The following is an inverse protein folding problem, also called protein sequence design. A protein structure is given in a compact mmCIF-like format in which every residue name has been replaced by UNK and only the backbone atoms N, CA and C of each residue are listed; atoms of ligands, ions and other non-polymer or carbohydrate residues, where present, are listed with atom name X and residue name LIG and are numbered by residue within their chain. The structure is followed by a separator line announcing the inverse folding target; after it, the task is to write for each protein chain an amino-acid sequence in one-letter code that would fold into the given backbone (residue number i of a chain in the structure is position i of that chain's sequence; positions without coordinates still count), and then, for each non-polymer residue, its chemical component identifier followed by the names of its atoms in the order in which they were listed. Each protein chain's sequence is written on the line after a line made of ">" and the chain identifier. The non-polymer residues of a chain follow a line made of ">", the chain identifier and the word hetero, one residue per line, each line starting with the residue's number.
data_IF_740561656490
#
_entry.id   IF_740561656490
#
_cell.length_a   1.000
_cell.length_b   1.000
_cell.length_c   1.000
_cell.angle_alpha   90.00
_cell.angle_beta   90.00
_cell.angle_gamma   90.00
#
_symmetry.space_group_name_H-M   'P 1'
#
loop_
_entity.id
_entity.type
_entity.pdbx_description
1 polymer ?
#
# COMPACT_ATOMS: atom_id res chain seq x y z
N UNK A 1 21.77 -29.81 -14.91
CA UNK A 1 22.17 -28.19 -14.71
C UNK A 1 23.17 -27.35 -14.11
N UNK A 2 23.53 -26.25 -15.50
CA UNK A 2 24.47 -26.12 -15.25
C UNK A 2 24.97 -25.25 -13.86
N UNK A 3 26.40 -25.57 -13.99
CA UNK A 3 27.52 -25.46 -12.28
C UNK A 3 26.88 -23.72 -12.43
N UNK A 4 27.31 -22.63 -13.09
CA UNK A 4 27.03 -21.55 -12.96
C UNK A 4 26.05 -20.73 -12.39
N UNK A 5 24.24 -21.63 -12.40
CA UNK A 5 23.17 -21.76 -12.32
C UNK A 5 22.78 -21.75 -10.80
N UNK A 6 23.64 -22.77 -10.46
CA UNK A 6 23.90 -23.90 -8.77
C UNK A 6 24.64 -22.53 -8.13
N UNK A 7 25.81 -21.57 -8.53
CA UNK A 7 26.49 -21.12 -7.89
C UNK A 7 25.32 -19.82 -7.80
N UNK A 8 24.80 -19.03 -8.85
CA UNK A 8 24.18 -17.72 -8.86
C UNK A 8 22.69 -18.19 -7.78
N UNK A 9 21.91 -18.77 -7.91
CA UNK A 9 20.94 -19.14 -6.68
C UNK A 9 21.59 -19.36 -5.20
N UNK A 10 23.08 -20.00 -5.07
CA UNK A 10 23.91 -20.13 -3.90
C UNK A 10 24.14 -18.58 -3.20
N UNK A 11 24.95 -17.76 -4.20
CA UNK A 11 24.91 -16.48 -3.65
C UNK A 11 23.90 -15.39 -3.75
N UNK A 12 22.60 -15.70 -4.30
CA UNK A 12 21.47 -14.81 -3.66
C UNK A 12 21.15 -15.17 -2.70
N UNK A 13 20.97 -16.45 -2.20
CA UNK A 13 20.91 -16.70 -0.97
C UNK A 13 21.19 -16.48 0.28
N UNK A 14 22.88 -16.43 -0.21
CA UNK A 14 23.65 -15.79 0.72
C UNK A 14 23.00 -13.86 0.98
N UNK A 15 22.99 -13.17 0.04
CA UNK A 15 22.72 -12.05 0.20
C UNK A 15 21.43 -11.75 0.57
N UNK A 16 20.71 -12.94 0.79
CA UNK A 16 18.93 -12.46 1.30
C UNK A 16 19.54 -12.80 2.75
N UNK A 17 20.65 -13.82 2.90
CA UNK A 17 20.44 -14.45 4.63
C UNK A 17 21.44 -13.01 5.02
N UNK A 18 22.66 -12.10 4.40
CA UNK A 18 23.04 -11.22 4.89
C UNK A 18 22.69 -10.18 4.85
N UNK A 19 21.27 -9.80 3.94
CA UNK A 19 20.40 -8.97 3.98
C UNK A 19 19.27 -8.77 5.54
N UNK A 20 18.89 -10.22 5.54
CA UNK A 20 18.16 -10.52 6.89
C UNK A 20 18.62 -10.23 8.13
N UNK A 21 20.48 -10.87 8.22
CA UNK A 21 21.20 -10.54 9.48
C UNK A 21 21.30 -9.06 10.01
N UNK A 22 21.22 -8.38 9.32
CA UNK A 22 21.63 -6.79 9.13
C UNK A 22 20.33 -6.21 10.10
N UNK A 23 19.13 -6.58 9.98
CA UNK A 23 18.27 -6.11 10.89
C UNK A 23 17.92 -6.57 11.82
N UNK A 24 18.97 -7.06 12.92
CA UNK A 24 19.11 -7.62 13.96
C UNK A 24 19.73 -7.35 15.04
N UNK A 25 20.24 -5.75 15.15
CA UNK A 25 21.42 -5.62 16.43
C UNK A 25 20.22 -4.47 17.59
N UNK A 26 19.65 -5.40 18.29
CA UNK A 26 19.26 -4.99 19.19
C UNK A 26 20.12 -4.26 20.44
N UNK A 27 20.39 -3.23 21.06
CA UNK A 27 21.05 -2.80 22.02
C UNK A 27 20.91 -1.52 22.96
N UNK A 28 20.28 -0.27 21.49
CA UNK A 28 20.42 1.33 21.83
C UNK A 28 18.87 1.33 22.47
N UNK A 29 18.15 0.60 23.40
CA UNK A 29 16.47 0.41 23.41
C UNK A 29 15.92 0.84 24.35
N UNK A 30 16.71 1.80 25.64
CA UNK A 30 16.30 1.87 27.01
C UNK A 30 16.15 3.15 27.23
N UNK A 31 17.24 3.72 27.28
CA UNK A 31 16.95 5.26 27.60
C UNK A 31 17.46 6.00 26.81
N UNK A 32 17.05 5.75 25.13
CA UNK A 32 16.65 7.22 23.97
C UNK A 32 15.42 6.79 23.51
N UNK A 33 14.85 5.56 23.88
CA UNK A 33 13.30 5.20 23.77
C UNK A 33 12.53 6.33 24.88
N UNK A 34 12.98 6.43 26.24
CA UNK A 34 12.21 7.08 27.21
C UNK A 34 12.50 8.61 27.00
N UNK A 35 13.25 9.03 26.18
CA UNK A 35 13.92 10.74 25.99
C UNK A 35 13.41 11.09 24.95
N UNK A 36 13.10 9.65 24.13
CA UNK A 36 12.52 10.22 22.69
C UNK A 36 10.45 10.24 22.51
N UNK A 37 9.74 9.05 23.85
CA UNK A 37 8.69 9.33 24.51
C UNK A 37 8.17 10.58 24.97
N UNK A 38 9.45 10.94 25.98
CA UNK A 38 8.51 12.29 26.02
C UNK A 38 8.73 13.18 25.57
N UNK A 39 9.37 13.52 24.29
CA UNK A 39 9.90 14.53 23.42
C UNK A 39 8.40 14.75 22.84
N UNK A 40 7.97 13.40 22.46
CA UNK A 40 6.35 13.12 21.11
C UNK A 40 5.50 13.55 21.77
N UNK A 41 5.43 13.33 23.60
CA UNK A 41 4.25 13.64 24.01
C UNK A 41 4.26 15.67 24.30
N UNK A 42 5.28 16.17 23.69
CA UNK A 42 5.32 17.92 24.14
C UNK A 42 5.45 18.26 22.68
N UNK A 43 5.50 17.40 21.57
CA UNK A 43 5.41 18.37 20.14
C UNK A 43 3.82 18.36 19.85
N UNK A 44 2.94 18.93 18.90
CA UNK A 44 1.76 19.08 18.70
C UNK A 44 1.74 17.65 17.30
N UNK A 45 0.66 17.05 17.37
CA UNK A 45 0.77 15.77 16.57
C UNK A 45 1.61 15.87 15.45
N UNK A 46 2.36 15.26 14.96
CA UNK A 46 2.97 15.48 13.56
C UNK A 46 2.16 15.43 12.07
N UNK A 47 2.50 16.10 11.19
CA UNK A 47 2.03 16.15 9.86
C UNK A 47 2.05 15.11 9.42
N UNK A 48 2.94 13.87 9.47
CA UNK A 48 3.89 12.97 8.64
C UNK A 48 2.52 11.42 9.81
N UNK A 49 2.76 10.34 9.01
CA UNK A 49 2.52 9.25 9.15
C UNK A 49 3.24 8.75 10.16
N UNK A 50 2.60 8.02 11.30
CA UNK A 50 2.87 7.15 12.72
C UNK A 50 3.91 6.13 12.29
N UNK A 51 4.30 6.27 13.01
CA UNK A 51 5.73 4.81 12.98
C UNK A 51 4.85 3.76 12.62
N UNK A 52 5.71 2.37 12.34
CA UNK A 52 5.11 1.20 11.58
C UNK A 52 4.29 0.45 13.03
N UNK A 53 5.32 0.54 14.21
CA UNK A 53 4.42 -0.20 15.48
C UNK A 53 3.00 0.10 15.79
N UNK A 54 2.96 1.62 15.42
CA UNK A 54 1.49 2.41 15.87
C UNK A 54 0.79 2.28 14.66
N UNK A 55 1.16 2.26 13.52
CA UNK A 55 -0.01 1.18 12.48
C UNK A 55 -0.56 -0.08 12.45
N UNK A 56 0.52 -0.49 12.55
CA UNK A 56 -0.21 -2.29 13.36
C UNK A 56 -1.10 -2.06 14.48
N UNK A 57 -0.51 -1.06 15.14
CA UNK A 57 -1.39 -1.53 16.98
C UNK A 57 -2.61 -0.99 16.55
N UNK A 58 -2.81 0.32 16.16
CA UNK A 58 -3.80 0.67 15.21
C UNK A 58 -4.97 -0.03 14.64
N UNK A 59 -4.27 -0.65 13.43
CA UNK A 59 -4.94 -1.60 12.30
C UNK A 59 -5.51 -2.68 13.20
N UNK A 60 -4.99 -3.12 14.20
CA UNK A 60 -5.60 -4.32 14.85
C UNK A 60 -6.91 -4.99 14.83
N UNK A 61 -6.96 -3.77 15.73
CA UNK A 61 -8.42 -3.70 16.56
C UNK A 61 -9.39 -3.33 15.47
N UNK A 62 -9.15 -2.58 14.54
CA UNK A 62 -10.09 -1.45 13.72
C UNK A 62 -10.93 -2.97 12.78
N UNK A 63 -9.27 -3.70 12.36
CA UNK A 63 -9.68 -5.15 11.31
C UNK A 63 -10.64 -5.92 12.32
N UNK A 64 -10.27 -6.16 13.24
CA UNK A 64 -10.82 -7.39 14.29
C UNK A 64 -12.19 -6.90 14.64
N UNK A 65 -12.66 -5.85 14.50
CA UNK A 65 -13.96 -5.21 14.53
C UNK A 65 -14.64 -5.38 13.88
N UNK A 66 -14.09 -4.94 12.49
CA UNK A 66 -14.96 -5.21 11.25
C UNK A 66 -15.17 -5.99 10.32
N UNK A 67 -14.56 -7.26 11.05
CA UNK A 67 -14.49 -8.59 10.95
C UNK A 67 -15.77 -9.39 11.78
N UNK A 68 -16.84 -9.61 11.03
CA UNK A 68 -17.99 -10.37 11.37
C UNK A 68 -17.77 -11.70 10.94
N UNK A 69 -17.62 -12.76 12.10
CA UNK A 69 -17.32 -13.74 11.72
C UNK A 69 -18.44 -14.55 11.05
N UNK A 70 -19.93 -14.39 11.48
CA UNK A 70 -20.82 -14.54 10.89
C UNK A 70 -21.38 -14.13 9.53
N UNK A 71 -20.84 -13.47 8.76
CA UNK A 71 -20.97 -12.25 7.80
C UNK A 71 -19.87 -12.43 6.59
N UNK A 72 -18.90 -12.92 7.42
CA UNK A 72 -17.15 -12.35 6.65
C UNK A 72 -16.67 -14.03 6.43
N UNK A 73 -16.27 -14.45 5.28
CA UNK A 73 -15.28 -15.98 4.71
C UNK A 73 -14.10 -15.15 4.15
N UNK A 74 -12.93 -16.08 4.18
CA UNK A 74 -12.22 -15.31 3.09
C UNK A 74 -12.22 -15.60 2.18
N UNK A 75 -13.52 -16.11 1.57
CA UNK A 75 -13.94 -16.01 0.23
C UNK A 75 -14.25 -14.32 0.13
N UNK A 76 -15.14 -14.27 0.81
CA UNK A 76 -15.57 -12.91 0.47
C UNK A 76 -15.75 -11.89 1.09
N UNK A 77 -14.10 -11.69 1.68
CA UNK A 77 -13.31 -11.05 2.08
C UNK A 77 -11.90 -10.68 0.85
N UNK A 78 -12.71 -11.66 -0.45
CA UNK A 78 -11.36 -11.35 -1.34
C UNK A 78 -12.66 -11.05 -2.81
N UNK A 79 -13.53 -10.53 -2.26
CA UNK A 79 -14.32 -9.82 -3.57
C UNK A 79 -14.76 -8.41 -3.07
N UNK A 80 -14.96 -7.74 -3.84
CA UNK A 80 -15.14 -6.48 -4.66
C UNK A 80 -16.30 -6.20 -3.79
N UNK A 81 -16.91 -4.98 -2.81
CA UNK A 81 -18.45 -4.30 -2.85
C UNK A 81 -18.95 -3.76 -3.83
N UNK A 82 -18.17 -2.90 -4.40
CA UNK A 82 -18.52 -2.34 -5.94
C UNK A 82 -18.70 -2.84 -7.02
N UNK A 83 -18.24 -4.71 -7.19
CA UNK A 83 -18.18 -5.79 -8.32
C UNK A 83 -18.20 -6.45 -7.54
N UNK A 84 -19.67 -7.49 -8.20
CA UNK A 84 -19.57 -8.93 -7.62
C UNK A 84 -18.41 -10.06 -8.12
N UNK A 85 -17.64 -9.32 -8.36
CA UNK A 85 -15.93 -10.42 -9.39
C UNK A 85 -15.46 -10.70 -7.70
N UNK A 86 -14.47 -11.92 -8.19
CA UNK A 86 -13.51 -12.37 -7.08
C UNK A 86 -12.76 -11.43 -7.76
N UNK A 87 -11.45 -11.25 -6.81
CA UNK A 87 -10.21 -10.63 -7.15
C UNK A 87 -9.19 -11.90 -7.87
N UNK A 88 -9.64 -11.60 -9.21
CA UNK A 88 -8.26 -12.58 -9.89
C UNK A 88 -6.78 -11.95 -9.71
N UNK A 89 -6.16 -12.98 -9.24
CA UNK A 89 -4.73 -12.19 -8.62
C UNK A 89 -3.93 -11.58 -10.16
N UNK A 90 -4.18 -12.64 -11.17
CA UNK A 90 -3.42 -11.80 -12.89
C UNK A 90 -3.79 -10.40 -12.69
N UNK A 91 -5.33 -10.28 -12.58
CA UNK A 91 -5.95 -8.82 -12.69
C UNK A 91 -5.61 -7.79 -11.55
N UNK A 92 -5.16 -8.78 -10.08
CA UNK A 92 -4.72 -7.82 -8.72
C UNK A 92 -3.46 -7.29 -9.39
N UNK A 93 -2.24 -8.39 -9.91
CA UNK A 93 -1.00 -7.84 -10.39
C UNK A 93 -1.34 -6.87 -11.36
N UNK A 94 -1.60 -7.34 -12.53
CA UNK A 94 -1.70 -6.02 -13.43
C UNK A 94 -2.80 -4.62 -12.61
N UNK A 95 -3.34 -4.62 -12.23
CA UNK A 95 -3.96 -3.67 -11.30
C UNK A 95 -2.82 -2.74 -10.28
N UNK A 96 -1.81 -3.31 -9.69
CA UNK A 96 -1.31 -3.03 -8.54
C UNK A 96 0.24 -2.97 -9.66
N UNK A 97 0.73 -3.52 -10.37
CA UNK A 97 1.85 -3.94 -11.24
C UNK A 97 2.03 -2.64 -11.53
N UNK A 98 1.06 -1.70 -12.28
CA UNK A 98 1.43 -0.56 -13.08
C UNK A 98 1.77 0.05 -11.83
N UNK A 99 2.56 -0.40 -11.48
CA UNK A 99 3.95 0.31 -10.31
C UNK A 99 4.97 0.12 -11.29
N UNK A 100 4.94 -0.07 -12.60
CA UNK A 100 6.15 0.19 -13.50
C UNK A 100 6.02 1.09 -14.48
N UNK A 101 5.42 2.54 -14.03
CA UNK A 101 5.03 3.32 -15.13
C UNK A 101 4.98 2.65 -16.50
N UNK A 102 4.24 1.64 -16.52
CA UNK A 102 4.04 0.67 -17.95
C UNK A 102 2.43 1.13 -17.81
N UNK A 103 2.50 2.43 -18.66
CA UNK A 103 0.90 3.12 -19.38
C UNK A 103 0.73 2.39 -20.64
N UNK A 104 1.54 1.46 -21.15
CA UNK A 104 1.58 0.76 -22.48
C UNK A 104 0.09 -0.30 -22.23
N UNK A 105 -0.33 -1.33 -21.11
CA UNK A 105 -1.76 -1.81 -20.98
C UNK A 105 -2.92 -1.26 -20.75
N UNK A 106 -3.75 -1.90 -20.92
CA UNK A 106 -5.30 -1.30 -20.38
C UNK A 106 -4.98 -1.46 -18.94
N UNK A 107 -5.86 -0.76 -17.92
CA UNK A 107 -6.39 -0.95 -16.56
C UNK A 107 -7.32 -1.48 -16.26
N UNK A 108 -6.88 -2.14 -14.95
CA UNK A 108 -8.26 -3.26 -14.54
C UNK A 108 -9.40 -2.54 -14.07
N UNK A 109 -10.43 -2.08 -14.86
CA UNK A 109 -11.37 -1.08 -14.32
C UNK A 109 -11.99 -1.55 -12.88
N UNK A 110 -11.91 -2.75 -11.97
CA UNK A 110 -13.03 -2.72 -11.18
C UNK A 110 -12.05 -2.54 -9.98
N UNK A 111 -10.40 -2.22 -10.20
CA UNK A 111 -9.85 -2.05 -9.24
C UNK A 111 -9.80 -0.76 -9.10
N UNK A 112 -10.44 0.24 -10.24
CA UNK A 112 -10.53 2.31 -10.60
C UNK A 112 -12.12 2.14 -10.47
N UNK A 113 -13.19 1.54 -9.38
CA UNK A 113 -14.71 2.03 -8.91
C UNK A 113 -14.33 4.13 -8.83
N UNK A 114 -14.69 4.76 -9.93
CA UNK A 114 -15.09 6.01 -10.13
C UNK A 114 -15.55 6.55 -9.16
N UNK A 115 -16.83 6.20 -8.78
CA UNK A 115 -17.93 6.73 -7.63
C UNK A 115 -17.16 6.51 -6.55
N UNK A 116 -16.49 5.60 -5.76
CA UNK A 116 -16.26 5.12 -4.86
C UNK A 116 -14.54 5.75 -4.64
N UNK A 117 -14.00 6.18 -5.60
CA UNK A 117 -12.71 7.04 -5.40
C UNK A 117 -13.00 8.21 -5.18
N UNK A 118 -14.05 8.89 -6.13
CA UNK A 118 -14.61 10.54 -5.79
C UNK A 118 -15.02 10.65 -4.60
N UNK A 119 -15.58 9.55 -3.94
CA UNK A 119 -16.45 9.54 -2.70
C UNK A 119 -15.57 9.42 -1.46
N UNK A 120 -14.53 8.43 -1.66
CA UNK A 120 -13.55 8.36 -0.24
C UNK A 120 -12.35 9.72 -0.64
N UNK A 121 -12.19 10.09 -1.37
CA UNK A 121 -11.18 11.55 -2.00
C UNK A 121 -11.96 12.57 -1.19
N UNK A 122 -13.26 13.03 -1.39
CA UNK A 122 -14.24 13.45 -0.94
C UNK A 122 -14.42 13.64 0.78
N UNK A 123 -14.51 12.38 1.23
CA UNK A 123 -14.65 12.28 2.66
C UNK A 123 -13.70 12.88 3.03
N UNK A 124 -12.17 12.05 3.02
CA UNK A 124 -10.96 12.51 3.66
C UNK A 124 -10.95 13.79 3.43
N UNK A 125 -10.92 14.90 2.21
CA UNK A 125 -10.79 16.23 2.26
C UNK A 125 -12.05 16.55 3.68
N UNK A 126 -12.83 15.88 3.76
CA UNK A 126 -14.27 16.27 4.58
C UNK A 126 -14.04 16.54 5.87
N UNK A 127 -13.74 15.23 6.43
CA UNK A 127 -13.05 15.39 8.05
C UNK A 127 -11.97 15.73 7.94
N UNK A 128 -10.47 15.80 7.00
CA UNK A 128 -9.29 16.73 7.33
C UNK A 128 -9.77 18.63 7.64
N UNK A 129 -10.95 18.94 6.93
CA UNK A 129 -11.23 20.10 7.51
C UNK A 129 -12.04 20.46 8.22
N UNK A 130 -13.14 19.31 9.03
CA UNK A 130 -14.16 19.09 10.29
C UNK A 130 -12.97 19.01 11.27
N UNK A 131 -11.60 18.51 11.40
CA UNK A 131 -11.09 18.21 12.52
C UNK A 131 -10.21 19.12 12.52
N UNK A 132 -9.27 20.26 11.80
CA UNK A 132 -7.96 20.90 10.99
C UNK A 132 -6.99 19.95 11.14
N UNK A 133 -7.31 18.97 10.76
CA UNK A 133 -5.86 18.03 10.58
C UNK A 133 -5.82 17.25 9.76
N UNK A 134 -4.07 16.77 9.22
CA UNK A 134 -4.26 15.72 8.37
C UNK A 134 -4.24 14.28 8.64
N UNK A 135 -4.54 13.46 7.79
CA UNK A 135 -5.53 12.42 7.82
C UNK A 135 -3.99 11.34 7.68
N UNK A 136 -3.66 10.64 8.71
CA UNK A 136 -3.10 9.26 8.36
C UNK A 136 -3.48 8.17 7.63
N UNK A 137 -2.41 7.23 7.31
CA UNK A 137 -3.00 5.98 7.02
C UNK A 137 -3.53 5.67 8.12
N UNK A 138 -4.12 5.42 9.07
CA UNK A 138 -4.83 4.80 9.94
C UNK A 138 -6.68 5.62 9.63
N UNK A 139 -6.22 7.54 9.50
CA UNK A 139 -7.65 7.42 9.14
C UNK A 139 -8.45 7.41 7.75
N UNK A 140 -7.45 7.51 7.27
CA UNK A 140 -7.80 6.98 5.64
C UNK A 140 -8.02 5.45 5.40
N UNK A 141 -7.86 4.53 6.38
CA UNK A 141 -7.99 3.11 6.03
C UNK A 141 -9.65 3.42 6.68
N UNK A 142 -9.88 3.71 7.98
CA UNK A 142 -11.49 3.83 8.50
C UNK A 142 -12.23 4.15 7.80
N UNK A 143 -11.83 5.32 7.20
CA UNK A 143 -12.82 5.86 5.75
C UNK A 143 -13.03 4.81 4.82
N UNK A 144 -11.73 4.10 3.66
CA UNK A 144 -12.63 3.30 3.34
C UNK A 144 -12.94 2.16 3.68
N UNK A 145 -12.58 1.73 4.85
CA UNK A 145 -13.43 0.54 5.57
C UNK A 145 -14.67 0.69 5.61
N UNK A 146 -15.24 1.99 5.93
CA UNK A 146 -16.52 2.03 6.43
C UNK A 146 -17.64 2.06 5.10
N UNK A 147 -16.78 2.59 4.01
CA UNK A 147 -17.43 2.80 2.64
C UNK A 147 -17.01 1.83 1.80
N UNK A 148 -16.20 0.15 2.14
CA UNK A 148 -16.31 -0.51 1.98
C UNK A 148 -17.04 -2.03 2.47
N UNK A 149 -18.01 -1.41 3.40
CA UNK A 149 -19.18 -1.95 4.12
C UNK A 149 -18.03 -3.64 5.01
N UNK A 150 -17.12 -2.62 5.78
CA UNK A 150 -16.22 -3.90 6.80
C UNK A 150 -15.48 -4.37 6.10
N UNK A 151 -15.10 -4.45 4.33
CA UNK A 151 -14.41 -5.26 3.77
C UNK A 151 -12.60 -4.81 3.63
N UNK A 152 -11.67 -5.27 4.23
CA UNK A 152 -10.79 -4.55 4.97
C UNK A 152 -9.38 -5.08 3.28
N UNK A 153 -9.73 -5.68 2.38
CA UNK A 153 -9.04 -5.76 1.20
C UNK A 153 -9.61 -4.78 0.82
N UNK A 154 -10.66 -4.76 -0.10
CA UNK A 154 -11.35 -3.44 -0.63
C UNK A 154 -11.35 -2.33 -0.06
N UNK A 155 -11.07 -2.04 0.89
CA UNK A 155 -10.59 -0.78 2.10
C UNK A 155 -9.66 -0.50 1.33
N UNK A 156 -8.21 -1.52 1.31
CA UNK A 156 -7.04 -1.05 1.32
C UNK A 156 -7.03 -0.85 -0.72
N UNK A 157 -7.56 -1.58 -1.47
CA UNK A 157 -7.56 -1.47 -3.02
C UNK A 157 -7.99 -0.04 -3.46
N UNK A 158 -8.97 0.31 -2.37
CA UNK A 158 -9.65 1.94 -2.40
C UNK A 158 -9.01 2.70 -2.52
N UNK A 159 -7.96 2.69 -1.63
CA UNK A 159 -7.46 3.79 -1.12
C UNK A 159 -6.28 4.08 -1.99
N UNK A 160 -5.37 2.69 -2.45
CA UNK A 160 -4.51 2.43 -3.30
C UNK A 160 -5.21 3.35 -4.76
N UNK A 161 -6.03 2.96 -5.03
CA UNK A 161 -6.87 3.33 -6.65
C UNK A 161 -6.97 4.94 -6.52
N UNK A 162 -7.45 5.50 -4.90
CA UNK A 162 -7.45 6.71 -4.93
C UNK A 162 -6.58 7.81 -5.27
N UNK A 163 -5.40 7.31 -4.26
CA UNK A 163 -4.30 7.68 -4.42
C UNK A 163 -3.58 7.75 -5.52
N UNK A 164 -3.60 6.78 -6.40
CA UNK A 164 -3.13 6.42 -7.45
C UNK A 164 -3.46 7.36 -8.72
N UNK A 165 -4.93 7.48 -8.05
CA UNK A 165 -5.73 8.60 -9.38
C UNK A 165 -5.23 10.16 -9.24
N UNK A 166 -4.72 10.40 -7.94
CA UNK A 166 -4.14 11.87 -7.69
C UNK A 166 -2.95 12.07 -8.49
N UNK A 167 -2.17 11.19 -8.59
CA UNK A 167 -0.92 11.10 -9.58
C UNK A 167 -1.01 12.03 -10.71
N UNK A 168 -2.13 11.78 -11.39
CA UNK A 168 -2.77 12.56 -12.68
C UNK A 168 -1.66 12.43 -13.87
N UNK A 169 -0.79 11.05 -13.64
CA UNK A 169 -0.08 10.88 -14.66
C UNK A 169 -0.35 9.64 -15.82
N UNK A 170 -1.30 9.14 -15.43
CA UNK A 170 -2.49 7.87 -15.75
C UNK A 170 -3.80 7.88 -16.57
N UNK A 171 -3.02 7.96 -17.56
CA UNK A 171 -4.23 8.31 -18.95
C UNK A 171 -4.79 7.44 -19.42
N UNK A 172 -4.79 6.11 -18.33
CA UNK A 172 -5.92 4.82 -18.79
C UNK A 172 -6.99 4.94 -17.71
N UNK A 173 -6.48 5.64 -16.38
CA UNK A 173 -7.61 5.95 -15.75
C UNK A 173 -9.06 6.51 -16.53
N UNK A 174 -10.34 6.09 -16.36
CA UNK A 174 -11.62 7.21 -16.85
C UNK A 174 -11.24 8.42 -15.65
N UNK A 175 -11.55 9.16 -17.36
CA UNK A 175 -11.36 10.79 -17.38
C UNK A 175 -11.80 11.06 -16.09
N UNK A 176 -13.00 10.93 -15.88
CA UNK A 176 -13.45 11.58 -14.01
C UNK A 176 -12.69 11.21 -13.18
N UNK A 177 -11.47 11.05 -13.14
CA UNK A 177 -10.41 10.38 -12.20
C UNK A 177 -9.21 10.95 -12.58
N UNK A 178 -8.75 12.20 -14.08
CA UNK A 178 -8.15 13.17 -13.81
C UNK A 178 -8.08 14.01 -13.19
N UNK A 179 -7.36 13.75 -12.28
CA UNK A 179 -7.06 15.42 -11.27
C UNK A 179 -5.81 16.02 -12.03
N UNK A 180 -5.92 16.27 -13.35
CA UNK A 180 -4.34 16.75 -14.07
C UNK A 180 -3.99 18.36 -13.55
N UNK A 181 -2.56 18.26 -14.06
CA UNK A 181 -1.67 19.66 -13.79
C UNK A 181 -2.08 20.50 -15.21
N UNK A 182 -2.70 19.77 -15.75
CA UNK A 182 -3.64 20.51 -17.29
C UNK A 182 -4.74 21.88 -16.76
N UNK A 183 -5.42 21.86 -16.13
CA UNK A 183 -5.94 22.90 -15.40
C UNK A 183 -5.85 23.36 -14.03
N UNK A 184 -5.89 24.77 -13.86
CA UNK A 184 -6.01 25.27 -12.34
C UNK A 184 -6.98 24.89 -11.43
N UNK A 185 -8.22 24.38 -11.83
CA UNK A 185 -9.16 24.11 -10.85
C UNK A 185 -8.35 22.60 -10.58
N UNK A 186 -8.11 21.61 -11.52
CA UNK A 186 -8.15 20.14 -10.93
C UNK A 186 -6.63 20.55 -10.53
N UNK A 187 -5.68 20.64 -10.63
CA UNK A 187 -4.27 20.96 -10.00
C UNK A 187 -4.72 21.51 -8.47
N UNK A 188 -5.83 22.66 -8.30
CA UNK A 188 -6.00 23.02 -7.13
C UNK A 188 -7.08 21.91 -6.36
N UNK A 189 -7.77 21.30 -7.01
CA UNK A 189 -8.05 20.17 -6.46
C UNK A 189 -7.22 18.51 -5.70
N UNK A 190 -6.56 18.02 -6.57
CA UNK A 190 -5.08 17.90 -5.83
C UNK A 190 -4.68 18.52 -4.80
N UNK A 191 -3.92 19.39 -5.17
CA UNK A 191 -3.20 19.94 -4.07
C UNK A 191 -3.92 19.97 -2.51
N UNK A 192 -5.78 20.37 -2.71
CA UNK A 192 -6.39 20.64 -1.55
C UNK A 192 -6.30 19.26 -0.90
N UNK A 193 -6.48 18.23 -1.93
CA UNK A 193 -6.79 16.73 -1.27
C UNK A 193 -5.07 16.27 -0.85
N UNK A 194 -4.28 16.52 -1.22
CA UNK A 194 -2.74 16.10 -0.92
C UNK A 194 -2.40 16.95 0.51
N UNK A 195 -3.00 18.10 0.44
CA UNK A 195 -2.91 18.88 1.93
C UNK A 195 -3.58 18.13 3.41
N UNK A 196 -4.69 17.69 2.60
CA UNK A 196 -5.63 16.95 3.96
C UNK A 196 -4.73 15.36 3.87
N UNK A 197 -3.76 15.15 3.63
CA UNK A 197 -3.24 13.86 3.93
C UNK A 197 -2.10 14.05 4.55
N UNK A 198 -1.47 12.87 5.52
CA UNK A 198 -0.23 13.08 6.58
C UNK A 198 0.67 13.04 5.63
N UNK A 199 1.94 13.14 5.80
CA UNK A 199 2.84 12.61 4.79
C UNK A 199 4.45 11.55 5.26
N UNK A 200 4.06 11.15 4.11
CA UNK A 200 5.04 10.03 4.10
C UNK A 200 6.13 9.68 4.56
N UNK A 201 7.06 11.14 4.70
CA UNK A 201 8.14 11.39 4.91
C UNK A 201 8.87 12.93 4.87
N UNK A 202 9.17 12.95 5.56
CA UNK A 202 10.12 14.15 6.01
C UNK A 202 11.16 14.53 4.77
N UNK A 203 11.13 13.55 3.95
CA UNK A 203 12.08 14.00 2.73
C UNK A 203 11.09 15.59 2.13
N UNK A 204 12.41 16.28 1.69
CA UNK A 204 11.40 17.94 1.51
C UNK A 204 10.97 17.48 -0.42
N UNK A 205 9.76 16.86 -0.18
CA UNK A 205 9.34 16.72 -1.65
C UNK A 205 8.15 17.57 -1.44
N UNK A 206 7.74 18.65 -2.57
CA UNK A 206 7.32 19.53 -3.12
C UNK A 206 5.41 18.86 -3.13
N UNK A 207 4.95 17.34 -3.03
CA UNK A 207 4.59 16.55 -3.27
C UNK A 207 4.18 16.09 -1.84
N UNK A 208 2.99 16.64 -1.04
CA UNK A 208 2.54 15.81 0.03
C UNK A 208 2.13 14.29 -0.03
N UNK A 209 1.69 13.90 -0.99
CA UNK A 209 1.10 12.85 -1.07
C UNK A 209 2.57 11.53 -1.26
N UNK A 210 3.59 12.04 -1.69
CA UNK A 210 4.84 11.38 -1.46
C UNK A 210 4.64 9.56 -2.34
N UNK A 211 5.43 9.20 -1.38
CA UNK A 211 5.10 7.11 -1.52
C UNK A 211 3.92 6.61 -1.35
N UNK A 212 2.46 7.42 -0.76
CA UNK A 212 1.27 7.00 -0.29
C UNK A 212 0.57 6.03 -1.02
N UNK A 213 0.75 6.07 -2.25
CA UNK A 213 0.06 5.05 -3.60
C UNK A 213 0.98 3.83 -3.20
N UNK A 214 2.17 3.75 -3.32
CA UNK A 214 2.85 2.58 -3.27
C UNK A 214 2.70 1.90 -1.82
N UNK A 215 3.10 2.95 -1.04
CA UNK A 215 2.45 1.79 0.40
C UNK A 215 1.16 1.04 0.35
N UNK A 216 -0.06 1.52 0.03
CA UNK A 216 -1.03 0.62 -0.22
C UNK A 216 -1.19 -0.05 -1.12
N UNK A 217 -0.34 -0.02 -2.47
CA UNK A 217 -0.51 -0.50 -3.40
C UNK A 217 0.49 -2.06 -2.70
N UNK A 218 1.49 -2.02 -2.04
CA UNK A 218 1.59 -3.37 -1.32
C UNK A 218 0.90 -3.48 -0.12
N UNK A 219 0.52 -2.99 0.72
CA UNK A 219 -0.24 -3.25 1.90
C UNK A 219 -1.32 -4.08 1.05
N UNK A 220 -2.45 -3.50 -0.04
CA UNK A 220 -3.03 -4.19 -0.63
C UNK A 220 -2.91 -5.83 -1.15
N UNK A 221 -1.53 -5.95 -1.60
CA UNK A 221 -1.07 -6.86 -2.12
C UNK A 221 -0.91 -7.76 -0.93
N UNK A 222 0.30 -7.44 0.33
CA UNK A 222 0.61 -8.09 1.32
C UNK A 222 -0.86 -8.73 1.71
N UNK A 223 -1.89 -8.44 1.84
CA UNK A 223 -3.17 -8.67 2.84
C UNK A 223 -3.82 -9.91 1.77
N UNK A 224 -4.00 -9.41 0.51
CA UNK A 224 -4.68 -10.54 -0.29
C UNK A 224 -3.85 -11.80 -0.54
N UNK A 225 -2.31 -11.92 -0.19
CA UNK A 225 -1.64 -12.97 -0.38
C UNK A 225 -1.79 -13.79 1.46
N UNK A 226 -2.22 -13.22 2.34
CA UNK A 226 -2.72 -13.94 3.60
C UNK A 226 -3.68 -14.23 3.24
N UNK A 227 -4.66 -14.28 2.66
CA UNK A 227 -5.30 -14.42 2.69
C UNK A 227 -5.44 -15.51 1.56
N UNK A 228 -5.41 -15.45 0.57
CA UNK A 228 -5.10 -16.41 -0.42
C UNK A 228 -4.74 -17.52 -0.20
N UNK A 229 -3.30 -17.25 0.78
CA UNK A 229 -2.68 -18.26 1.32
C UNK A 229 -3.33 -19.72 1.68
N UNK A 230 -4.52 -19.42 2.33
CA UNK A 230 -5.38 -20.17 2.72
C UNK A 230 -6.46 -21.27 2.20
N UNK A 231 -6.85 -20.26 0.64
CA UNK A 231 -7.30 -21.11 -0.17
C UNK A 231 -7.30 -21.47 -1.41
N UNK A 232 -5.88 -21.04 -1.83
CA UNK A 232 -5.02 -21.10 -2.97
C UNK A 232 -3.63 -21.01 -2.68
N UNK A 233 -2.88 -22.03 -2.45
CA UNK A 233 -1.54 -21.93 -1.54
C UNK A 233 -0.38 -21.74 -2.77
N UNK A 234 -0.64 -22.45 -3.68
CA UNK A 234 0.52 -22.81 -4.63
C UNK A 234 0.73 -20.70 -5.41
N UNK A 235 -1.02 -20.50 -5.77
CA UNK A 235 -1.35 -19.17 -6.52
C UNK A 235 -0.43 -18.14 -5.39
N UNK A 236 -0.63 -18.01 -4.14
CA UNK A 236 -0.20 -17.00 -3.33
C UNK A 236 1.30 -17.29 -3.30
N UNK A 237 2.11 -18.11 -3.53
CA UNK A 237 3.37 -18.40 -3.43
C UNK A 237 3.94 -17.64 -5.00
N UNK A 238 3.79 -17.71 -6.14
CA UNK A 238 3.85 -17.50 -7.11
C UNK A 238 3.90 -15.65 -7.69
N UNK A 239 2.70 -15.46 -6.85
CA UNK A 239 2.27 -14.00 -6.51
C UNK A 239 3.23 -13.28 -5.76
N UNK A 240 3.71 -13.71 -4.37
CA UNK A 240 4.72 -13.28 -3.80
C UNK A 240 5.72 -13.27 -4.23
N UNK A 241 6.48 -14.30 -4.79
CA UNK A 241 7.90 -14.19 -5.78
C UNK A 241 7.60 -13.18 -7.11
N UNK A 242 6.55 -12.74 -7.60
CA UNK A 242 6.42 -11.93 -8.59
C UNK A 242 6.57 -10.48 -7.80
N UNK A 243 6.17 -10.27 -7.28
CA UNK A 243 6.08 -8.90 -6.27
C UNK A 243 7.46 -8.57 -5.48
N UNK A 244 7.88 -10.15 -5.08
CA UNK A 244 9.52 -9.61 -4.61
C UNK A 244 10.70 -9.27 -6.08
N UNK A 245 10.22 -10.12 -7.11
CA UNK A 245 11.13 -10.05 -8.14
C UNK A 245 10.96 -8.65 -8.87
N UNK A 246 9.81 -8.12 -8.95
CA UNK A 246 9.56 -7.10 -9.89
C UNK A 246 10.21 -6.12 -9.44
N UNK A 247 10.45 -5.57 -8.64
CA UNK A 247 11.07 -4.37 -8.89
C UNK A 247 12.23 -4.63 -8.93
N UNK A 248 13.33 -5.66 -8.48
CA UNK A 248 14.68 -6.15 -8.91
C UNK A 248 14.35 -5.73 -10.63
N UNK A 249 13.72 -6.84 -11.18
CA UNK A 249 13.61 -7.15 -12.58
C UNK A 249 13.48 -5.72 -13.28
N UNK A 250 12.48 -4.68 -12.83
CA UNK A 250 12.24 -3.72 -13.52
C UNK A 250 13.53 -2.38 -13.40
N UNK A 251 14.55 -2.41 -12.27
CA UNK A 251 15.67 -1.73 -12.23
C UNK A 251 16.82 -2.44 -13.05
N UNK A 252 16.98 -3.76 -13.61
CA UNK A 252 17.32 -4.64 -13.98
C UNK A 252 17.68 -4.54 -15.66
N UNK A 253 15.84 -3.92 -16.13
CA UNK A 253 15.91 -3.60 -17.45
C UNK A 253 15.92 -2.41 -17.64
N UNK A 254 15.74 -1.32 -16.57
CA UNK A 254 15.52 0.09 -16.78
C UNK A 254 17.35 0.47 -16.81
N UNK A 255 18.08 -0.33 -15.72
CA UNK A 255 19.78 0.57 -15.74
C UNK A 255 20.59 -0.27 -16.70
N UNK A 256 20.21 -1.38 -17.17
CA UNK A 256 21.04 -2.42 -18.03
C UNK A 256 20.70 -2.64 -19.33
N UNK A 257 19.24 -2.25 -19.54
CA UNK A 257 19.02 -2.67 -20.89
C UNK A 257 18.61 -1.55 -21.63
N UNK A 258 18.14 -0.23 -21.18
CA UNK A 258 17.29 0.78 -21.74
C UNK A 258 18.24 1.67 -21.20
N UNK A 259 19.55 1.75 -20.35
CA UNK A 259 20.39 2.97 -19.93
C UNK A 259 19.28 4.54 -19.38
N UNK A 260 18.29 3.64 -18.63
CA UNK A 260 17.37 4.88 -18.18
C UNK A 260 17.12 4.76 -16.93
N UNK A 261 18.28 5.02 -16.12
CA UNK A 261 18.98 4.98 -14.49
C UNK A 261 17.12 5.65 -13.79
N UNK A 262 16.64 4.83 -12.73
CA UNK A 262 15.99 5.15 -12.10
C UNK A 262 16.05 6.61 -11.31
N UNK A 263 15.31 7.92 -11.82
CA UNK A 263 15.60 9.04 -11.57
C UNK A 263 15.22 9.37 -9.89
N UNK A 264 14.22 8.67 -9.16
CA UNK A 264 13.45 8.99 -8.55
C UNK A 264 13.68 7.59 -7.52
N UNK A 265 14.67 7.73 -6.19
CA UNK A 265 13.77 6.84 -4.82
C UNK A 265 14.55 6.05 -4.71
N UNK A 266 14.82 5.09 -3.95
CA UNK A 266 14.85 4.24 -3.50
C UNK A 266 13.55 3.78 -2.76
N UNK A 267 12.18 3.27 -2.98
CA UNK A 267 10.81 3.23 -2.72
C UNK A 267 10.82 1.57 -1.77
N UNK A 268 11.69 1.08 -2.13
CA UNK A 268 11.76 -0.92 -1.53
C UNK A 268 11.52 -0.81 -0.01
N UNK A 269 12.22 0.17 0.99
CA UNK A 269 11.79 0.45 1.99
C UNK A 269 10.19 0.59 2.12
N UNK A 270 9.65 1.41 1.83
CA UNK A 270 8.49 2.09 1.83
C UNK A 270 7.46 0.71 1.05
N UNK A 271 7.91 0.04 0.00
CA UNK A 271 7.21 -1.16 -0.55
C UNK A 271 7.32 -2.11 0.28
N UNK A 272 8.71 -2.52 1.02
CA UNK A 272 8.57 -3.57 1.97
C UNK A 272 7.66 -3.24 3.65
N UNK A 273 7.61 -2.02 3.60
CA UNK A 273 7.09 -2.04 5.06
C UNK A 273 5.31 -2.23 4.39
N UNK A 274 4.99 -1.50 3.20
CA UNK A 274 3.35 -2.35 3.01
C UNK A 274 3.04 -3.50 2.99
N UNK A 275 4.08 -4.23 2.03
CA UNK A 275 3.98 -5.59 2.33
C UNK A 275 3.56 -6.22 3.38
N UNK A 276 4.70 -5.99 3.96
CA UNK A 276 4.65 -6.70 5.42
C UNK A 276 3.34 -6.49 6.48
N UNK A 277 3.27 -5.05 6.73
CA UNK A 277 2.04 -4.68 7.26
C UNK A 277 0.84 -4.99 6.69
N UNK A 278 0.47 -5.47 5.27
CA UNK A 278 -0.80 -5.62 4.79
C UNK A 278 -0.52 -7.44 5.03
N UNK A 279 0.24 -7.56 4.81
CA UNK A 279 0.34 -9.69 5.46
C UNK A 279 0.16 -9.60 7.01
N UNK A 280 0.62 -9.10 7.83
CA UNK A 280 0.34 -9.20 8.96
C UNK A 280 -0.44 -9.53 9.66
N UNK A 281 -2.14 -7.91 9.17
CA UNK A 281 -3.16 -7.84 8.90
C UNK A 281 -4.03 -9.01 8.44
N UNK A 282 -3.76 -9.47 7.35
CA UNK A 282 -4.02 -10.55 6.69
C UNK A 282 -4.02 -11.94 7.18
N UNK A 283 -3.13 -12.11 8.00
CA UNK A 283 -3.06 -13.50 9.35
C UNK A 283 -4.07 -13.46 10.36
N UNK A 284 -3.90 -11.72 10.84
CA UNK A 284 -5.08 -11.75 11.58
C UNK A 284 -5.99 -11.77 11.48
N UNK A 285 -6.97 -11.47 9.99
CA UNK A 285 -7.74 -12.08 9.30
C UNK A 285 -8.41 -13.28 9.62
N UNK A 286 -7.18 -14.34 8.95
CA UNK A 286 -7.46 -15.40 9.15
C UNK A 286 -7.28 -16.17 9.85
N UNK A 287 -6.41 -15.72 11.42
CA UNK A 287 -6.87 -16.57 12.64
C UNK A 287 -8.21 -15.90 13.41
N UNK A 288 -8.78 -15.05 13.04
CA UNK A 288 -9.89 -14.74 13.52
C UNK A 288 -11.49 -15.53 12.73
N UNK A 289 -10.90 -15.30 11.49
CA UNK A 289 -12.11 -16.36 10.66
C UNK A 289 -11.65 -17.65 10.88
N UNK A 290 -10.68 -18.51 11.62
CA UNK A 290 -10.60 -19.40 11.89
C UNK A 290 -11.28 -20.07 13.32
N UNK A 291 -11.17 -19.27 14.07
CA UNK A 291 -11.68 -19.74 15.80
C UNK A 291 -13.49 -19.70 15.64
#
# INVERSE_FOLDING_TARGET
>A
MNEKIRTSIANARLLADAAWGAATRRSILRSGLEEYLEKINQEPAPSYNPEEEIILREFIPRISLAIDEKKHSIRSLLTLPWSSQRIELTRLAAALIAFSDDHGRETVPEFFPVAEILRFLHEVRRQSQDTGKQLTLIDQFDIALHQTNNHPVAAAILTHGSYRALRSCDTRLDPRLSFGIDSETESITRMNIARSTAEFSIADTRDPLGNTYHWWSQFSAGMTFALLKEIAPKQANVFNSAFHAGPELTKFIRNKLLGMPLAAGDHRSVDRQGVRLGRALGNVIVNKLHK
#
